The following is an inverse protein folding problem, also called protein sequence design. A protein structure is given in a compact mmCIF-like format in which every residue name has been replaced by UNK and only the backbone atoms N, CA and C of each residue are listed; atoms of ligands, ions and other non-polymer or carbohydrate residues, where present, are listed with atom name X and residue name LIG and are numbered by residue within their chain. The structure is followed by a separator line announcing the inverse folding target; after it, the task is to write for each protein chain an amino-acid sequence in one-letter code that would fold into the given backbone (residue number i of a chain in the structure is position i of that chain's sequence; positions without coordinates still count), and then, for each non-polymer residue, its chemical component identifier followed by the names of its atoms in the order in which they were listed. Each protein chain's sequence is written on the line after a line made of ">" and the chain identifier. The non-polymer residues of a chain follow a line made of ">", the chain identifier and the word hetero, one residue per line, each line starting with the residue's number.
data_IF_277430617305
#
_entry.id   IF_277430617305
#
_cell.length_a   1.000
_cell.length_b   1.000
_cell.length_c   1.000
_cell.angle_alpha   90.00
_cell.angle_beta   90.00
_cell.angle_gamma   90.00
#
_symmetry.space_group_name_H-M   'P 1'
#
loop_
_entity.id
_entity.type
_entity.pdbx_description
1 polymer ?
#
# COMPACT_ATOMS: atom_id res chain seq x y z
N UNK A 1 13.46 8.54 -7.40
CA UNK A 1 12.54 8.50 -8.60
C UNK A 1 11.37 9.42 -7.99
N UNK A 2 10.80 10.46 -8.60
CA UNK A 2 9.18 10.90 -7.90
C UNK A 2 8.56 10.32 -8.78
N UNK A 3 7.33 9.67 -8.62
CA UNK A 3 6.43 9.91 -9.27
C UNK A 3 5.03 10.41 -9.05
N UNK A 4 4.40 11.00 -9.66
CA UNK A 4 3.29 12.11 -9.66
C UNK A 4 1.81 11.25 -10.17
N UNK A 5 0.83 11.32 -9.27
CA UNK A 5 -0.32 10.98 -9.70
C UNK A 5 -1.67 12.17 -9.72
N UNK A 6 -2.47 12.32 -10.57
CA UNK A 6 -3.99 12.54 -10.43
C UNK A 6 -4.56 12.40 -9.28
N UNK A 7 -5.28 12.95 -8.43
CA UNK A 7 -6.07 12.35 -7.98
C UNK A 7 -7.25 11.73 -8.40
N UNK A 8 -8.25 10.33 -7.68
CA UNK A 8 -9.41 10.44 -8.61
C UNK A 8 -10.45 10.95 -8.68
N UNK A 9 -11.03 11.75 -9.38
CA UNK A 9 -12.12 12.64 -9.35
C UNK A 9 -13.03 12.08 -9.30
N UNK A 10 -13.43 10.32 -9.75
CA UNK A 10 -14.57 10.16 -9.74
C UNK A 10 -15.74 10.05 -8.34
N UNK A 11 -14.51 10.21 -7.71
CA UNK A 11 -14.78 10.05 -6.08
C UNK A 11 -15.23 11.23 -5.50
N UNK A 12 -16.36 11.31 -4.83
CA UNK A 12 -16.73 12.82 -4.56
C UNK A 12 -16.59 12.66 -2.59
N UNK A 13 -15.78 13.32 -2.10
CA UNK A 13 -15.00 14.13 -2.71
C UNK A 13 -13.44 13.32 -3.21
N UNK A 14 -12.89 14.05 -4.53
CA UNK A 14 -11.72 13.26 -5.21
C UNK A 14 -10.64 12.82 -3.96
N UNK A 15 -10.34 11.37 -4.30
CA UNK A 15 -9.00 11.16 -3.53
C UNK A 15 -7.59 10.96 -3.90
N UNK A 16 -6.76 10.56 -3.15
CA UNK A 16 -5.63 9.94 -3.72
C UNK A 16 -5.30 8.79 -4.07
N UNK A 17 -5.56 8.18 -5.06
CA UNK A 17 -5.79 7.00 -5.33
C UNK A 17 -4.82 6.23 -6.68
N UNK A 18 -3.70 5.51 -5.94
CA UNK A 18 -2.57 5.63 -6.96
C UNK A 18 -2.08 4.47 -7.61
N UNK A 19 -1.86 4.32 -8.84
CA UNK A 19 -1.87 2.71 -9.45
C UNK A 19 -0.53 1.95 -8.49
N UNK A 20 -0.49 0.68 -7.90
CA UNK A 20 0.68 0.06 -7.20
C UNK A 20 0.69 -1.12 -7.88
N UNK A 21 1.73 -1.42 -7.90
CA UNK A 21 2.11 -2.89 -8.70
C UNK A 21 2.24 -3.67 -7.67
N UNK A 22 1.57 -5.09 -7.40
CA UNK A 22 1.27 -6.11 -6.50
C UNK A 22 1.69 -7.26 -7.47
N UNK A 23 2.96 -7.78 -6.88
CA UNK A 23 3.39 -9.47 -7.48
C UNK A 23 3.71 -10.08 -5.75
N UNK A 24 3.86 -11.71 -6.34
CA UNK A 24 3.76 -12.47 -5.86
C UNK A 24 5.49 -12.24 -5.10
N UNK A 25 5.88 -12.81 -3.99
CA UNK A 25 7.36 -12.85 -3.14
C UNK A 25 8.66 -12.78 -4.08
N UNK A 26 7.95 -14.07 -4.83
CA UNK A 26 8.89 -14.54 -5.72
C UNK A 26 8.56 -14.68 -7.13
N UNK A 27 7.07 -13.94 -7.43
CA UNK A 27 6.66 -14.28 -8.71
C UNK A 27 6.46 -13.27 -9.90
N UNK A 28 6.74 -13.97 -10.88
CA UNK A 28 6.54 -13.01 -12.48
C UNK A 28 5.27 -12.37 -12.65
N UNK A 29 4.09 -12.88 -12.26
CA UNK A 29 2.85 -12.49 -11.96
C UNK A 29 2.49 -10.61 -11.47
N UNK A 30 1.81 -10.10 -11.69
CA UNK A 30 1.59 -9.06 -11.18
C UNK A 30 0.30 -8.29 -11.70
N UNK A 31 -0.10 -7.56 -11.57
CA UNK A 31 -1.56 -6.47 -11.17
C UNK A 31 -1.31 -5.45 -10.89
N UNK A 32 -1.74 -3.96 -11.75
CA UNK A 32 -1.40 -2.43 -11.15
C UNK A 32 -3.02 -2.97 -10.46
N UNK A 33 -3.01 -2.17 -9.81
CA UNK A 33 -3.66 -2.13 -8.84
C UNK A 33 -4.41 -0.63 -8.16
N UNK A 34 -5.34 0.20 -8.33
CA UNK A 34 -5.68 1.63 -7.78
C UNK A 34 -6.08 1.43 -6.57
N UNK A 35 -4.91 2.24 -5.75
CA UNK A 35 -5.29 1.82 -4.18
C UNK A 35 -5.08 3.37 -3.56
N UNK A 36 -5.57 3.28 -2.53
CA UNK A 36 -5.92 4.58 -1.68
C UNK A 36 -4.95 4.69 -0.66
N UNK A 37 -4.26 5.80 -0.89
CA UNK A 37 -3.69 6.58 0.12
C UNK A 37 -4.17 6.82 1.02
N UNK A 38 -3.92 5.70 2.73
CA UNK A 38 -4.66 6.09 3.90
C UNK A 38 -4.06 5.96 4.55
N UNK A 39 -3.53 7.05 5.36
CA UNK A 39 -2.59 7.60 6.57
C UNK A 39 -3.19 6.83 7.72
N UNK A 40 -4.55 6.91 7.66
CA UNK A 40 -5.08 6.39 8.88
C UNK A 40 -5.20 4.56 9.38
N UNK A 41 -4.47 4.17 8.35
CA UNK A 41 -4.38 2.44 7.39
C UNK A 41 -3.30 2.28 8.48
N UNK A 42 -3.01 1.39 9.13
CA UNK A 42 -1.92 0.61 9.74
C UNK A 42 -1.37 -0.32 9.20
N UNK A 43 -1.96 -1.13 8.30
CA UNK A 43 -1.83 -1.89 7.17
C UNK A 43 -2.22 -1.79 5.63
N UNK A 44 -1.50 -2.35 5.02
CA UNK A 44 -2.26 -2.53 3.05
C UNK A 44 -3.23 -3.49 3.18
N UNK A 45 -4.39 -2.99 2.78
CA UNK A 45 -5.18 -3.76 2.40
C UNK A 45 -5.35 -4.71 0.76
N UNK A 46 -5.78 -5.64 0.17
CA UNK A 46 -5.47 -6.05 -1.18
C UNK A 46 -7.19 -6.98 -1.11
N UNK A 47 -8.02 -6.88 -1.97
CA UNK A 47 -8.92 -7.56 -2.47
C UNK A 47 -8.58 -9.06 -2.36
N UNK A 48 -8.95 -9.87 -1.35
CA UNK A 48 -9.38 -11.02 -1.77
C UNK A 48 -9.44 -11.79 -3.13
N UNK A 49 -9.72 -11.31 -4.13
CA UNK A 49 -10.20 -11.66 -5.67
C UNK A 49 -8.52 -11.20 -6.48
N UNK A 50 -7.78 -10.59 -5.65
CA UNK A 50 -6.51 -9.96 -6.25
C UNK A 50 -5.43 -11.10 -5.50
N UNK A 51 -5.31 -11.22 -4.43
CA UNK A 51 -4.97 -12.45 -3.58
C UNK A 51 -4.52 -14.05 -4.44
N UNK A 52 -6.24 -14.38 -4.29
CA UNK A 52 -6.18 -15.28 -5.40
C UNK A 52 -5.94 -15.72 -6.65
N UNK A 53 -6.11 -14.40 -7.02
CA UNK A 53 -5.61 -14.54 -8.82
C UNK A 53 -4.08 -14.67 -9.09
N UNK A 54 -3.14 -13.70 -8.22
CA UNK A 54 -1.63 -14.05 -7.99
C UNK A 54 -0.68 -15.15 -7.37
N UNK A 55 -1.95 -16.06 -6.63
CA UNK A 55 -1.26 -17.03 -5.41
C UNK A 55 -0.48 -16.26 -4.40
N UNK A 56 -1.10 -15.35 -3.86
CA UNK A 56 -0.20 -14.73 -2.68
C UNK A 56 0.09 -15.53 -1.48
N UNK A 57 1.47 -16.32 -0.90
CA UNK A 57 1.08 -17.24 0.40
C UNK A 57 0.90 -16.51 1.12
N UNK A 58 -0.07 -17.78 2.17
CA UNK A 58 -0.63 -16.60 3.20
C UNK A 58 0.27 -17.05 5.09
N UNK A 59 0.92 -15.82 5.23
CA UNK A 59 1.80 -16.11 6.92
C UNK A 59 0.92 -16.07 7.84
N UNK A 60 0.06 -15.39 7.57
CA UNK A 60 -0.88 -15.23 8.98
C UNK A 60 -2.27 -14.83 9.32
N UNK A 61 -2.95 -14.89 9.71
CA UNK A 61 -4.19 -14.67 10.19
C UNK A 61 -4.51 -13.77 11.65
N UNK A 62 -4.88 -12.76 11.51
CA UNK A 62 -5.43 -11.71 12.00
C UNK A 62 -6.77 -11.01 12.55
N UNK A 63 -7.04 -10.88 13.51
CA UNK A 63 -8.28 -10.23 14.01
C UNK A 63 -8.06 -8.81 13.40
N UNK A 64 -9.39 -8.55 12.58
CA UNK A 64 -9.73 -6.82 12.46
C UNK A 64 -11.16 -5.98 12.83
N UNK A 65 -10.94 -6.01 13.64
CA UNK A 65 -12.21 -4.57 14.06
C UNK A 65 -12.72 -3.37 13.57
N UNK A 66 -13.77 -4.01 12.47
CA UNK A 66 -13.97 -2.78 11.83
C UNK A 66 -15.27 -1.75 12.27
N UNK A 67 -15.67 -1.09 11.56
CA UNK A 67 -16.89 0.11 11.68
C UNK A 67 -17.85 -0.36 12.41
N UNK A 68 -18.18 -0.15 13.53
CA UNK A 68 -19.25 -1.17 14.47
C UNK A 68 -18.86 -2.31 15.42
N UNK A 69 -17.78 -2.34 15.82
CA UNK A 69 -17.11 -3.14 16.62
C UNK A 69 -17.22 -4.70 15.89
N UNK A 70 -17.84 -4.99 15.01
CA UNK A 70 -17.86 -6.14 14.89
C UNK A 70 -16.31 -6.97 14.50
N UNK A 71 -15.83 -8.23 14.83
CA UNK A 71 -14.78 -8.87 14.76
C UNK A 71 -14.30 -9.80 14.11
N UNK A 72 -13.63 -9.59 12.45
CA UNK A 72 -13.57 -10.16 11.80
C UNK A 72 -12.29 -11.02 11.89
N UNK A 73 -11.90 -12.15 11.38
CA UNK A 73 -10.30 -12.85 10.72
C UNK A 73 -10.57 -12.65 9.64
N UNK A 74 -8.72 -11.91 9.28
CA UNK A 74 -8.33 -11.74 7.96
C UNK A 74 -7.45 -12.64 7.60
N UNK A 75 -6.65 -12.98 6.81
CA UNK A 75 -5.90 -13.96 6.21
C UNK A 75 -4.85 -12.47 6.05
N UNK A 76 -3.04 -12.64 6.42
CA UNK A 76 -2.49 -12.17 5.79
C UNK A 76 -1.41 -12.79 4.32
N UNK A 77 -0.68 -12.42 3.65
CA UNK A 77 -0.20 -12.64 2.57
C UNK A 77 0.59 -11.52 2.27
N UNK A 78 2.35 -12.31 1.85
CA UNK A 78 3.35 -11.82 1.56
C UNK A 78 2.97 -11.74 0.11
N UNK A 79 3.60 -10.26 0.18
CA UNK A 79 3.95 -9.36 -1.53
C UNK A 79 4.50 -8.76 -1.66
N UNK A 80 4.84 -8.30 -2.62
CA UNK A 80 5.78 -7.76 -3.60
C UNK A 80 5.04 -6.31 -3.84
N UNK A 81 5.59 -5.09 -3.38
CA UNK A 81 4.75 -4.01 -4.02
C UNK A 81 5.61 -2.92 -4.21
N UNK A 82 4.88 -2.18 -5.52
CA UNK A 82 5.72 -1.46 -6.21
C UNK A 82 5.16 -0.06 -6.41
N UNK A 83 5.73 1.04 -5.62
CA UNK A 83 5.13 2.32 -5.95
C UNK A 83 6.16 3.40 -6.73
N UNK A 84 6.21 4.14 -7.81
CA UNK A 84 7.21 5.39 -7.84
C UNK A 84 8.62 4.98 -7.17
N UNK A 85 8.86 3.83 -7.78
CA UNK A 85 10.60 3.33 -7.27
C UNK A 85 10.93 2.62 -5.91
N UNK A 86 10.11 2.87 -5.35
CA UNK A 86 9.46 1.98 -4.13
C UNK A 86 9.21 0.76 -4.64
N UNK A 87 10.18 -0.20 -4.00
CA UNK A 87 9.74 -1.81 -3.66
C UNK A 87 9.86 -2.37 -2.33
N UNK A 88 8.90 -3.04 -2.03
CA UNK A 88 8.63 -3.52 -0.70
C UNK A 88 8.47 -4.96 -0.47
N UNK A 89 8.61 -6.02 0.12
CA UNK A 89 7.92 -6.39 0.88
C UNK A 89 7.35 -6.74 1.96
N UNK A 90 5.92 -6.78 1.84
CA UNK A 90 5.04 -6.34 2.49
C UNK A 90 3.88 -7.60 2.66
N UNK A 91 3.25 -7.25 4.67
CA UNK A 91 2.41 -8.76 4.68
C UNK A 91 0.95 -7.55 4.61
N UNK A 92 0.58 -7.73 3.21
CA UNK A 92 -0.99 -7.80 2.91
C UNK A 92 -2.27 -8.49 3.47
N UNK A 93 -3.56 -7.35 3.86
CA UNK A 93 -4.23 -7.71 4.50
C UNK A 93 -5.15 -8.10 3.33
N UNK A 94 -6.02 -9.56 3.57
CA UNK A 94 -7.12 -9.80 2.58
C UNK A 94 -8.44 -9.59 3.64
N UNK A 95 -9.06 -8.11 3.48
CA UNK A 95 -10.42 -7.69 3.46
C UNK A 95 -11.13 -7.27 2.90
N UNK A 96 -12.26 -8.04 2.51
CA UNK A 96 -13.49 -7.30 2.15
C UNK A 96 -12.87 -7.18 0.61
N UNK A 97 -13.17 -5.83 0.00
CA UNK A 97 -12.93 -5.60 -1.74
C UNK A 97 -12.20 -4.02 -1.69
N UNK A 98 -11.62 -4.40 -0.49
CA UNK A 98 -10.83 -2.89 -0.29
C UNK A 98 -9.70 -2.87 -0.52
N UNK A 99 -8.63 -1.94 -1.26
CA UNK A 99 -7.25 -1.69 -1.84
C UNK A 99 -6.92 -0.14 -0.73
N UNK A 100 -6.76 -0.37 0.10
CA UNK A 100 -5.52 0.54 0.92
C UNK A 100 -4.50 0.54 1.09
N UNK A 101 -3.94 1.63 0.73
CA UNK A 101 -2.44 1.37 1.15
C UNK A 101 -2.08 2.31 2.37
N UNK A 102 -1.47 1.48 3.24
CA UNK A 102 -1.27 1.83 4.75
C UNK A 102 -0.19 2.38 4.69
N UNK A 103 0.17 2.52 6.62
CA UNK A 103 1.28 3.38 7.07
C UNK A 103 2.76 2.61 6.81
N UNK A 104 2.46 1.10 6.51
CA UNK A 104 3.25 0.22 6.33
C UNK A 104 4.11 0.34 5.21
N UNK A 105 3.66 0.51 4.01
CA UNK A 105 4.24 0.88 3.07
C UNK A 105 4.67 2.70 3.00
N UNK A 106 3.77 3.62 3.20
CA UNK A 106 3.64 5.16 3.05
C UNK A 106 5.12 5.52 3.78
N UNK A 107 5.27 4.96 4.99
CA UNK A 107 6.14 5.36 6.04
C UNK A 107 7.14 5.07 5.27
N UNK A 108 7.92 4.49 4.03
CA UNK A 108 8.76 3.73 3.89
C UNK A 108 9.20 5.41 2.31
N UNK A 109 8.18 6.43 2.10
CA UNK A 109 8.55 6.94 1.38
C UNK A 109 7.84 8.41 1.86
N UNK A 110 8.28 9.77 0.78
CA UNK A 110 7.81 11.02 1.10
C UNK A 110 6.98 11.27 0.03
N UNK A 111 5.50 11.19 0.93
CA UNK A 111 4.54 11.58 0.10
C UNK A 111 3.61 13.04 0.37
N UNK A 112 3.72 13.53 -0.69
CA UNK A 112 3.07 14.60 -0.65
C UNK A 112 1.46 14.72 -1.19
N UNK A 113 0.34 15.25 -0.26
CA UNK A 113 -0.77 15.14 -1.04
C UNK A 113 -1.27 16.66 -1.11
N UNK A 114 -1.14 16.86 -2.31
CA UNK A 114 -1.86 18.58 -2.75
C UNK A 114 -3.08 18.63 -2.93
N UNK A 115 -4.03 19.02 -1.96
CA UNK A 115 -5.45 18.63 -2.26
C UNK A 115 -5.75 19.80 -2.94
N UNK A 116 -5.15 20.99 -3.13
CA UNK A 116 -5.45 22.11 -4.16
C UNK A 116 -5.33 21.40 -5.60
N UNK A 117 -4.62 21.11 -5.79
CA UNK A 117 -4.18 20.75 -7.23
C UNK A 117 -4.26 19.03 -7.24
N UNK A 118 -5.01 18.91 -6.87
CA UNK A 118 -5.47 16.95 -7.08
C UNK A 118 -4.65 16.22 -7.29
N UNK A 119 -3.17 16.48 -6.32
CA UNK A 119 -2.22 15.38 -7.34
C UNK A 119 -1.33 14.79 -5.66
N UNK A 120 -0.89 13.00 -6.13
CA UNK A 120 -0.10 12.98 -5.14
C UNK A 120 0.81 12.46 -5.58
N UNK A 121 2.10 13.10 -4.85
CA UNK A 121 3.34 12.57 -5.21
C UNK A 121 4.30 11.76 -4.54
N UNK A 122 5.02 10.70 -4.72
CA UNK A 122 4.99 9.89 -3.94
C UNK A 122 6.56 9.88 -4.30
N UNK A 123 7.95 10.04 -3.47
CA UNK A 123 9.46 9.82 -3.51
C UNK A 123 9.84 8.67 -2.67
N UNK A 124 10.76 7.81 -3.43
CA UNK A 124 11.63 6.89 -2.44
C UNK A 124 12.65 7.50 -1.70
N UNK A 125 12.96 7.72 -0.64
CA UNK A 125 14.26 8.28 0.09
C UNK A 125 14.76 7.01 0.56
N UNK A 126 16.82 7.10 0.00
CA UNK A 126 17.21 6.26 0.49
C UNK A 126 17.52 6.89 1.86
N UNK A 127 17.30 5.73 3.03
CA UNK A 127 18.17 6.11 4.52
C UNK A 127 19.53 6.68 4.53
N UNK A 128 19.43 7.48 5.67
CA UNK A 128 20.51 8.37 5.75
C UNK A 128 21.72 7.16 6.08
N UNK A 129 22.88 7.46 5.62
CA UNK A 129 23.58 6.31 6.74
C UNK A 129 23.94 6.86 8.04
N UNK A 130 24.04 6.03 9.22
CA UNK A 130 24.42 6.59 10.06
C UNK A 130 25.49 7.65 10.12
N UNK A 131 25.86 8.79 10.84
CA UNK A 131 27.15 9.41 10.61
C UNK A 131 28.25 8.91 11.62
N UNK A 132 29.28 7.91 10.61
CA UNK A 132 29.81 7.46 11.82
C UNK A 132 30.54 8.32 12.81
N UNK A 133 30.56 8.38 14.15
CA UNK A 133 31.20 9.09 15.21
C UNK A 133 32.64 8.99 14.82
N UNK A 134 33.31 10.13 14.28
CA UNK A 134 34.85 9.69 14.71
C UNK A 134 35.05 9.86 16.01
N UNK A 135 35.68 8.95 16.58
CA UNK A 135 36.31 8.94 18.11
C UNK A 135 37.58 9.46 17.23
#
# INVERSE_FOLDING_TARGET
>A
VNARFTYDASLDAPAPVVPVRISGPLGDDAVMLPMLVDTGADCTLVPASIIGRLGLPQVDVIGVTGVGGARRRATVHAASVELGGLRLLVRVVAFADEAILGRDVLNHAVVVLDGPGLAVSVKARSRARPRRRST
#
